data_IF_022845585974
#
_entry.id   IF_022845585974
#
_cell.length_a   1.000
_cell.length_b   1.000
_cell.length_c   1.000
_cell.angle_alpha   90.00
_cell.angle_beta   90.00
_cell.angle_gamma   90.00
#
_symmetry.space_group_name_H-M   'P 1'
#
loop_
_entity.id
_entity.type
_entity.pdbx_description
1 polymer ?
#
# COMPACT_ATOMS: atom_id res chain seq x y z
N UNK A 1 -32.00 29.67 9.01
CA UNK A 1 -31.90 31.35 8.13
C UNK A 1 -33.07 31.47 8.32
N UNK A 2 -33.91 32.68 8.85
CA UNK A 2 -34.73 33.00 8.78
C UNK A 2 -35.52 33.61 7.76
N UNK A 3 -36.46 32.89 6.54
CA UNK A 3 -36.59 33.77 5.26
C UNK A 3 -38.07 34.45 5.75
N UNK A 4 -38.19 35.07 6.49
CA UNK A 4 -39.58 36.13 6.45
C UNK A 4 -38.84 37.48 6.44
N UNK A 5 -39.41 37.63 5.13
CA UNK A 5 -39.52 39.41 4.65
C UNK A 5 -38.25 39.84 3.80
N UNK A 6 -37.34 38.79 3.01
CA UNK A 6 -36.75 39.30 2.12
C UNK A 6 -37.99 39.61 0.82
N UNK A 7 -37.22 40.52 0.11
CA UNK A 7 -37.63 40.86 -1.34
C UNK A 7 -36.95 40.19 -2.74
N UNK A 8 -37.84 39.82 -3.39
CA UNK A 8 -37.44 38.69 -4.35
C UNK A 8 -35.70 39.80 -5.01
N UNK A 9 -35.72 40.51 -5.12
CA UNK A 9 -34.33 41.39 -5.50
C UNK A 9 -33.34 41.03 -4.16
N UNK A 10 -33.52 40.87 -3.11
CA UNK A 10 -32.54 40.96 -2.37
C UNK A 10 -32.03 39.68 -1.97
N UNK A 11 -33.23 38.69 -2.25
CA UNK A 11 -32.78 37.28 -2.50
C UNK A 11 -31.68 37.26 -3.76
N UNK A 12 -32.26 37.03 -4.98
CA UNK A 12 -31.37 37.04 -6.11
C UNK A 12 -29.98 37.79 -5.82
N UNK A 13 -29.87 39.07 -5.14
CA UNK A 13 -28.46 39.64 -5.24
C UNK A 13 -27.43 38.92 -4.01
N UNK A 14 -28.10 38.22 -2.74
CA UNK A 14 -27.30 36.99 -1.86
C UNK A 14 -27.17 35.22 -2.82
N UNK A 15 -27.89 35.40 -4.02
CA UNK A 15 -27.51 34.33 -4.09
C UNK A 15 -26.34 34.13 -5.16
N UNK A 16 -26.58 35.78 -6.30
CA UNK A 16 -25.21 36.26 -7.01
C UNK A 16 -23.68 36.40 -6.03
N UNK A 17 -24.14 36.84 -4.97
CA UNK A 17 -22.99 36.84 -4.23
C UNK A 17 -22.32 35.53 -3.36
N UNK A 18 -22.80 34.40 -3.49
CA UNK A 18 -22.36 33.24 -3.24
C UNK A 18 -21.92 32.21 -4.48
N UNK A 19 -22.93 32.64 -5.23
CA UNK A 19 -21.93 32.23 -6.64
C UNK A 19 -20.86 32.74 -7.02
N UNK A 20 -20.66 34.07 -7.07
CA UNK A 20 -19.38 34.73 -6.94
C UNK A 20 -18.32 34.22 -5.88
N UNK A 21 -18.76 34.40 -4.78
CA UNK A 21 -17.59 33.31 -4.22
C UNK A 21 -17.53 32.51 -4.12
N UNK A 22 -18.39 31.67 -4.29
CA UNK A 22 -18.10 29.93 -5.10
C UNK A 22 -17.15 30.12 -6.24
N UNK A 23 -17.31 30.93 -7.45
CA UNK A 23 -16.44 30.98 -8.32
C UNK A 23 -14.85 31.55 -7.88
N UNK A 24 -14.68 32.33 -7.42
CA UNK A 24 -13.39 33.03 -6.73
C UNK A 24 -12.85 31.68 -6.13
N UNK A 25 -13.17 30.84 -4.93
CA UNK A 25 -12.62 29.84 -4.31
C UNK A 25 -11.91 29.15 -5.08
N UNK A 26 -12.84 28.42 -6.23
CA UNK A 26 -12.54 27.31 -7.55
C UNK A 26 -11.43 27.87 -7.80
N UNK A 27 -11.53 29.30 -8.58
CA UNK A 27 -10.37 30.00 -9.28
C UNK A 27 -8.81 29.59 -8.34
N UNK A 28 -9.30 30.04 -7.11
CA UNK A 28 -8.34 29.80 -5.88
C UNK A 28 -7.58 28.84 -5.87
N UNK A 29 -8.45 27.73 -5.78
CA UNK A 29 -8.02 26.34 -5.83
C UNK A 29 -7.23 25.97 -7.02
N UNK A 30 -7.87 26.26 -8.34
CA UNK A 30 -7.72 25.84 -9.45
C UNK A 30 -5.54 26.85 -9.04
N UNK A 31 -5.37 27.65 -9.34
CA UNK A 31 -4.34 28.44 -9.37
C UNK A 31 -3.46 28.22 -8.03
N UNK A 32 -3.27 27.44 -7.14
CA UNK A 32 -2.63 26.49 -5.69
C UNK A 32 -2.61 25.05 -6.70
N UNK A 33 -3.75 24.29 -7.58
CA UNK A 33 -3.25 23.35 -7.66
C UNK A 33 -2.19 23.35 -9.15
N UNK A 34 -2.21 24.79 -9.59
CA UNK A 34 -1.39 24.96 -11.36
C UNK A 34 0.25 25.42 -10.52
N UNK A 35 0.17 25.59 -9.32
CA UNK A 35 1.43 25.91 -8.68
C UNK A 35 2.40 25.07 -8.45
N UNK A 36 1.36 23.61 -7.46
CA UNK A 36 2.21 22.78 -6.96
C UNK A 36 2.13 21.74 -8.23
N UNK A 37 1.42 21.59 -9.10
CA UNK A 37 2.37 21.09 -10.59
C UNK A 37 3.07 21.12 -11.03
N UNK A 38 3.30 23.00 -11.46
CA UNK A 38 4.72 23.33 -11.87
C UNK A 38 5.76 23.01 -10.86
N UNK A 39 5.88 23.30 -9.29
CA UNK A 39 6.71 22.63 -8.20
C UNK A 39 6.85 21.42 -8.82
N UNK A 40 6.39 20.35 -8.81
CA UNK A 40 6.38 18.90 -9.22
C UNK A 40 6.98 18.63 -10.52
N UNK A 41 7.07 19.81 -11.14
CA UNK A 41 7.51 19.51 -12.87
C UNK A 41 8.75 20.12 -12.50
N UNK A 42 9.25 20.94 -11.74
CA UNK A 42 10.60 21.46 -11.77
C UNK A 42 11.17 20.51 -10.85
N UNK A 43 11.07 19.66 -9.59
CA UNK A 43 11.26 18.68 -9.49
C UNK A 43 11.85 17.93 -10.05
N UNK A 44 10.66 17.23 -10.68
CA UNK A 44 11.58 16.66 -11.77
C UNK A 44 12.65 16.44 -12.64
N UNK A 45 12.48 18.26 -13.21
CA UNK A 45 13.76 18.55 -13.76
C UNK A 45 14.93 18.63 -13.40
N UNK A 46 14.65 18.69 -12.19
CA UNK A 46 16.42 18.69 -11.25
C UNK A 46 16.40 17.21 -10.55
N UNK A 47 15.97 16.52 -10.72
CA UNK A 47 16.46 15.08 -10.37
C UNK A 47 16.87 14.35 -11.72
N UNK A 48 16.57 15.27 -13.15
CA UNK A 48 16.65 14.32 -14.14
C UNK A 48 18.52 15.40 -14.77
N UNK A 49 18.27 15.92 -14.22
CA UNK A 49 19.70 16.73 -14.40
C UNK A 49 20.97 16.60 -13.59
N UNK A 50 21.13 16.07 -12.84
CA UNK A 50 22.56 15.50 -12.53
C UNK A 50 23.73 14.67 -13.23
N UNK A 51 24.41 15.56 -13.86
CA UNK A 51 25.72 15.38 -14.80
C UNK A 51 26.32 14.33 -13.67
N UNK A 52 26.23 12.46 -13.97
CA UNK A 52 27.46 11.78 -13.54
C UNK A 52 28.24 12.13 -14.52
N UNK A 53 29.66 12.88 -13.99
CA UNK A 53 31.12 12.95 -14.23
C UNK A 53 31.84 12.06 -14.30
N UNK A 54 32.19 11.03 -14.83
CA UNK A 54 33.39 9.90 -14.98
C UNK A 54 34.64 10.62 -14.79
N UNK A 55 35.20 10.42 -13.93
CA UNK A 55 36.72 10.25 -13.69
C UNK A 55 36.76 8.93 -12.81
N UNK A 56 37.82 8.55 -13.38
CA UNK A 56 38.78 7.37 -13.09
C UNK A 56 39.94 7.31 -12.21
N UNK A 57 40.06 7.39 -11.13
CA UNK A 57 41.09 6.76 -10.14
C UNK A 57 41.08 5.74 -9.29
N UNK A 58 41.54 4.50 -10.06
CA UNK A 58 42.37 3.44 -9.67
C UNK A 58 43.01 3.72 -8.80
N UNK A 59 42.35 2.90 -7.32
CA UNK A 59 42.96 1.91 -6.15
C UNK A 59 42.01 1.02 -5.23
N UNK A 60 41.13 0.71 -5.86
CA UNK A 60 40.30 -0.12 -4.76
C UNK A 60 39.76 -1.36 -5.45
N UNK A 61 41.19 -2.81 -5.60
CA UNK A 61 40.50 -3.91 -6.39
C UNK A 61 40.19 -4.63 -4.78
N UNK A 62 38.35 -4.56 -4.54
CA UNK A 62 37.58 -5.29 -3.88
C UNK A 62 36.73 -5.24 -4.49
N UNK A 63 36.27 -6.83 -4.77
CA UNK A 63 34.86 -6.96 -4.92
C UNK A 63 33.71 -6.26 -4.71
N UNK A 64 33.39 -6.31 -6.12
CA UNK A 64 31.86 -5.75 -6.29
C UNK A 64 30.87 -6.62 -6.24
N UNK A 65 30.39 -6.96 -4.92
CA UNK A 65 29.07 -7.38 -5.07
C UNK A 65 28.42 -6.93 -5.75
N UNK A 66 27.66 -7.33 -6.84
CA UNK A 66 26.42 -6.93 -7.28
C UNK A 66 25.84 -7.11 -6.43
N UNK A 67 24.53 -7.24 -5.78
CA UNK A 67 23.78 -6.83 -4.87
C UNK A 67 22.91 -7.72 -5.85
N UNK A 68 22.08 -9.01 -6.73
CA UNK A 68 21.67 -9.41 -7.80
C UNK A 68 20.39 -9.20 -6.71
N UNK A 69 18.87 -8.41 -6.95
CA UNK A 69 17.98 -8.25 -6.74
C UNK A 69 16.99 -9.62 -7.26
N UNK A 70 16.81 -10.14 -6.19
CA UNK A 70 16.01 -11.80 -6.52
C UNK A 70 14.92 -11.62 -7.04
N UNK A 71 14.09 -11.91 -8.27
CA UNK A 71 12.78 -11.90 -8.19
C UNK A 71 12.37 -12.49 -7.10
N UNK A 72 10.61 -12.58 -6.46
CA UNK A 72 10.25 -13.26 -5.59
C UNK A 72 9.46 -14.27 -6.32
N UNK A 73 9.31 -15.79 -6.25
CA UNK A 73 8.92 -16.62 -7.09
C UNK A 73 7.53 -17.02 -6.48
N UNK A 74 6.29 -17.63 -7.63
CA UNK A 74 5.68 -18.23 -7.01
C UNK A 74 5.69 -19.57 -6.37
N UNK A 75 4.95 -20.38 -6.67
CA UNK A 75 4.79 -21.98 -5.88
C UNK A 75 5.14 -22.49 -7.42
N UNK A 76 4.95 -22.20 -8.48
CA UNK A 76 5.66 -22.99 -9.83
C UNK A 76 7.03 -22.36 -10.47
N UNK A 77 7.84 -21.52 -9.33
CA UNK A 77 9.19 -20.98 -9.42
C UNK A 77 9.01 -20.16 -10.55
N UNK A 78 8.23 -19.18 -11.12
CA UNK A 78 8.03 -18.68 -11.88
C UNK A 78 7.95 -17.10 -11.02
N UNK A 79 8.88 -15.70 -11.68
CA UNK A 79 8.58 -14.72 -11.09
C UNK A 79 7.18 -13.93 -10.58
N UNK A 80 6.89 -13.71 -9.87
CA UNK A 80 5.97 -13.00 -9.58
C UNK A 80 5.59 -11.75 -10.75
N UNK A 81 4.74 -11.53 -10.87
CA UNK A 81 4.07 -9.89 -12.44
C UNK A 81 3.60 -8.84 -11.95
N UNK A 82 3.59 -7.91 -11.76
CA UNK A 82 2.85 -6.40 -11.87
C UNK A 82 1.57 -6.67 -12.57
N UNK A 83 0.57 -6.54 -11.55
CA UNK A 83 -0.71 -6.68 -12.36
C UNK A 83 -1.21 -7.95 -12.70
N UNK A 84 -0.60 -8.87 -12.35
CA UNK A 84 -1.43 -10.48 -11.96
C UNK A 84 -1.79 -11.09 -10.84
N UNK A 85 -2.55 -11.58 -10.74
CA UNK A 85 -3.53 -11.99 -9.46
C UNK A 85 -3.10 -13.36 -8.97
N UNK A 86 -2.32 -13.30 -7.25
CA UNK A 86 -2.14 -14.40 -6.85
C UNK A 86 -2.59 -14.58 -5.41
N UNK A 87 -2.52 -15.70 -4.97
CA UNK A 87 -3.44 -15.78 -3.63
C UNK A 87 -1.67 -15.71 -3.01
N UNK A 88 -1.92 -15.28 -1.57
CA UNK A 88 -1.31 -15.35 -0.41
C UNK A 88 -1.48 -16.57 0.25
N UNK A 89 -1.13 -17.29 0.49
CA UNK A 89 -1.12 -18.63 1.48
C UNK A 89 0.13 -18.44 2.51
N UNK A 90 -0.48 -19.10 3.65
CA UNK A 90 0.49 -19.23 4.73
C UNK A 90 1.66 -20.47 4.58
N UNK A 91 2.25 -20.65 4.58
CA UNK A 91 3.43 -21.40 4.04
C UNK A 91 3.16 -22.88 5.04
N UNK A 92 2.91 -22.89 6.56
CA UNK A 92 2.38 -24.03 7.28
C UNK A 92 1.03 -24.22 7.95
N UNK A 93 0.38 -24.28 6.76
CA UNK A 93 -0.93 -24.12 6.78
C UNK A 93 -1.79 -25.52 6.12
N UNK A 94 -2.32 -26.67 7.02
CA UNK A 94 -2.26 -27.88 6.71
C UNK A 94 -4.10 -27.77 6.00
N UNK A 95 -4.33 -26.31 5.99
CA UNK A 95 -6.23 -26.05 5.29
C UNK A 95 -5.92 -25.04 4.17
N UNK A 96 -4.92 -24.80 3.49
CA UNK A 96 -4.65 -23.93 2.16
C UNK A 96 -5.83 -22.91 1.62
N UNK A 97 -5.96 -22.14 3.20
CA UNK A 97 -6.82 -20.96 3.30
C UNK A 97 -5.95 -19.47 2.50
N UNK A 98 -6.51 -19.22 1.60
CA UNK A 98 -5.65 -18.47 0.93
C UNK A 98 -6.34 -16.90 1.86
N UNK A 99 -5.32 -15.79 1.95
CA UNK A 99 -5.73 -14.34 2.82
C UNK A 99 -7.23 -13.88 1.58
N UNK A 100 -7.50 -12.96 2.61
CA UNK A 100 -8.93 -12.75 2.08
C UNK A 100 -8.93 -11.33 3.28
N UNK A 101 -10.61 -10.63 2.79
CA UNK A 101 -11.06 -9.37 3.39
C UNK A 101 -11.87 -10.04 4.64
N UNK A 102 -11.44 -9.42 5.66
CA UNK A 102 -12.05 -9.90 7.22
C UNK A 102 -13.06 -9.05 7.48
N UNK A 103 -14.25 -9.14 7.86
CA UNK A 103 -15.14 -8.05 8.27
C UNK A 103 -14.97 -8.23 9.83
N UNK A 104 -14.22 -7.48 10.61
CA UNK A 104 -14.39 -7.23 12.26
C UNK A 104 -15.56 -7.09 12.79
N UNK A 105 -15.60 -5.85 12.57
CA UNK A 105 -16.82 -5.43 12.74
C UNK A 105 -18.21 -4.63 12.75
N UNK A 106 -18.35 -5.01 11.37
CA UNK A 106 -19.38 -5.34 10.51
C UNK A 106 -19.36 -3.81 10.20
N UNK A 107 -17.95 -3.19 9.46
CA UNK A 107 -17.97 -2.21 9.31
C UNK A 107 -16.97 -2.22 8.57
N UNK A 108 -16.72 -0.87 7.36
CA UNK A 108 -15.30 -0.31 6.84
C UNK A 108 -14.63 0.40 7.67
N UNK A 109 -13.38 0.24 7.21
CA UNK A 109 -12.55 -0.43 6.34
C UNK A 109 -12.83 -2.01 6.56
N UNK A 110 -12.75 -3.15 5.49
CA UNK A 110 -12.21 -4.24 5.69
C UNK A 110 -10.50 -4.70 6.21
N UNK A 111 -10.23 -5.32 7.40
CA UNK A 111 -9.15 -5.82 7.29
C UNK A 111 -8.47 -7.03 6.63
N UNK A 112 -7.18 -6.61 6.04
CA UNK A 112 -6.63 -8.54 5.90
C UNK A 112 -6.56 -9.48 7.09
N UNK A 113 -7.10 -10.63 6.27
CA UNK A 113 -6.68 -12.05 7.03
C UNK A 113 -7.18 -13.08 6.70
N UNK A 114 -7.51 -14.18 7.63
CA UNK A 114 -8.71 -15.22 6.79
C UNK A 114 -9.56 -15.49 7.99
N UNK A 115 -11.03 -15.33 7.59
CA UNK A 115 -12.16 -15.85 8.31
C UNK A 115 -12.49 -16.96 7.61
N UNK A 116 -12.70 -18.01 8.93
CA UNK A 116 -12.42 -19.79 8.72
C UNK A 116 -14.00 -19.57 8.89
N UNK A 117 -15.09 -18.78 9.35
CA UNK A 117 -15.95 -19.09 9.18
C UNK A 117 -17.10 -18.88 8.33
N UNK A 118 -16.56 -17.94 7.17
CA UNK A 118 -17.82 -16.72 6.91
C UNK A 118 -17.76 -17.15 5.12
N UNK A 119 -16.76 -18.28 4.36
CA UNK A 119 -16.58 -18.99 3.63
C UNK A 119 -15.48 -19.12 2.86
N UNK A 120 -14.94 -20.28 2.34
CA UNK A 120 -13.29 -20.75 2.08
C UNK A 120 -12.47 -19.93 0.95
N UNK A 121 -13.26 -19.27 0.62
CA UNK A 121 -12.54 -18.85 -1.09
C UNK A 121 -11.79 -17.54 -0.43
N UNK A 122 -10.58 -17.01 -0.22
CA UNK A 122 -10.09 -15.81 0.08
C UNK A 122 -9.58 -14.92 -1.25
N UNK A 123 -9.32 -13.76 -1.30
CA UNK A 123 -9.38 -13.31 -2.64
C UNK A 123 -7.86 -12.93 -3.24
N UNK A 124 -7.95 -13.58 -4.53
CA UNK A 124 -5.87 -13.26 -4.97
C UNK A 124 -6.27 -11.45 -5.26
N UNK A 125 -4.75 -11.35 -4.86
CA UNK A 125 -4.41 -10.04 -5.28
C UNK A 125 -3.22 -9.79 -6.05
N UNK A 126 -3.51 -7.92 -6.52
CA UNK A 126 -2.29 -7.92 -7.62
C UNK A 126 -1.28 -7.65 -6.67
N UNK A 127 -0.30 -7.33 -7.18
CA UNK A 127 0.81 -6.44 -6.39
C UNK A 127 1.85 -5.41 -7.69
N UNK A 128 2.04 -4.07 -6.83
CA UNK A 128 2.13 -2.80 -7.51
C UNK A 128 3.25 -2.98 -7.15
N UNK A 129 5.02 -2.74 -8.02
CA UNK A 129 6.17 -2.20 -7.35
C UNK A 129 6.30 -0.84 -7.35
N UNK A 130 6.96 -0.50 -6.66
CA UNK A 130 7.12 0.88 -6.42
C UNK A 130 7.77 1.87 -7.57
N UNK A 131 8.73 1.46 -8.27
CA UNK A 131 9.54 1.43 -9.53
C UNK A 131 9.06 1.56 -10.61
N UNK A 132 8.46 3.08 -10.99
CA UNK A 132 7.65 3.25 -12.67
C UNK A 132 8.57 1.90 -13.88
N UNK A 133 7.57 1.08 -14.23
CA UNK A 133 7.93 0.43 -15.53
C UNK A 133 8.33 -1.10 -15.15
N UNK A 134 8.78 -1.36 -13.47
CA UNK A 134 9.16 -2.60 -13.16
C UNK A 134 8.28 -3.48 -13.13
N UNK A 135 8.45 -4.32 -13.63
CA UNK A 135 7.04 -5.43 -13.96
C UNK A 135 7.42 -6.60 -13.25
N UNK A 136 8.50 -6.99 -12.52
CA UNK A 136 8.62 -8.30 -11.50
C UNK A 136 8.85 -7.73 -9.99
N UNK A 137 8.29 -8.52 -9.40
CA UNK A 137 8.17 -7.85 -8.11
C UNK A 137 9.42 -8.39 -7.20
N UNK A 138 10.24 -7.61 -6.62
CA UNK A 138 11.90 -8.58 -6.39
C UNK A 138 11.83 -8.42 -5.05
N UNK A 139 12.59 -8.97 -4.22
CA UNK A 139 13.00 -9.18 -2.77
C UNK A 139 13.38 -7.50 -2.37
N UNK A 140 13.11 -7.55 -1.15
CA UNK A 140 13.27 -6.05 -0.72
C UNK A 140 13.18 -5.13 -1.42
N UNK A 141 12.31 -5.08 -2.45
CA UNK A 141 11.55 -3.82 -2.83
C UNK A 141 10.23 -3.54 -2.80
N UNK A 142 9.98 -2.24 -2.69
CA UNK A 142 8.52 -1.99 -1.84
C UNK A 142 7.72 -2.05 -3.23
N UNK A 143 6.26 -2.45 -3.03
CA UNK A 143 5.58 -2.44 -3.40
C UNK A 143 3.58 -2.71 -2.96
N UNK A 144 2.99 -2.21 -3.32
CA UNK A 144 1.50 -2.00 -3.12
C UNK A 144 0.67 -3.36 -3.38
N UNK A 145 0.25 -3.96 -2.24
CA UNK A 145 -0.73 -4.77 -2.04
C UNK A 145 -2.57 -4.51 -2.46
N UNK A 146 -3.18 -5.08 -3.12
CA UNK A 146 -4.73 -4.80 -3.39
C UNK A 146 -4.96 -6.17 -3.63
N UNK A 147 -6.55 -6.72 -2.91
CA UNK A 147 -7.51 -7.83 -2.97
C UNK A 147 -8.25 -7.10 -4.38
N UNK A 148 -7.74 -8.12 -5.06
CA UNK A 148 -8.97 -8.38 -6.74
C UNK A 148 -10.13 -8.65 -6.13
N UNK A 149 -11.27 -7.90 -5.09
CA UNK A 149 -12.46 -8.11 -4.66
C UNK A 149 -13.70 -7.01 -4.82
N UNK A 150 -14.58 -7.08 -5.33
CA UNK A 150 -15.95 -6.46 -5.15
C UNK A 150 -15.82 -6.22 -3.81
N UNK A 151 -16.19 -4.95 -3.08
CA UNK A 151 -16.79 -4.67 -1.38
C UNK A 151 -17.67 -3.67 -1.72
N UNK A 152 -18.70 -3.79 -0.62
CA UNK A 152 -19.57 -3.29 -0.24
C UNK A 152 -19.09 -1.38 -0.10
N UNK A 153 -17.63 -1.66 0.71
CA UNK A 153 -16.88 -0.42 1.41
C UNK A 153 -16.55 0.37 0.03
N UNK A 154 -16.78 1.93 0.40
CA UNK A 154 -16.19 2.83 -1.21
C UNK A 154 -14.64 3.52 -0.74
N UNK A 155 -14.06 2.29 0.28
CA UNK A 155 -12.47 2.58 0.12
C UNK A 155 -11.92 1.61 -0.72
N UNK A 156 -10.77 1.98 -1.20
CA UNK A 156 -9.84 0.53 -2.12
C UNK A 156 -9.29 -0.59 -1.02
N UNK A 157 -9.10 -1.57 -1.54
CA UNK A 157 -9.21 -2.77 -0.85
C UNK A 157 -7.31 -3.00 -0.88
N UNK A 158 -6.68 -1.82 -1.21
CA UNK A 158 -5.48 -1.79 -1.17
C UNK A 158 -4.74 -1.78 0.36
N UNK A 159 -3.75 -2.85 0.79
CA UNK A 159 -3.37 -3.20 1.89
C UNK A 159 -2.95 -1.72 2.40
N UNK A 160 -2.98 -1.46 3.90
CA UNK A 160 -2.15 0.05 4.46
C UNK A 160 -1.99 -0.83 6.31
N UNK A 161 -0.94 -0.65 6.96
CA UNK A 161 -0.55 -0.73 8.40
C UNK A 161 -1.47 0.96 8.59
N UNK A 162 -2.58 0.09 9.76
CA UNK A 162 -3.28 1.09 10.63
C UNK A 162 -3.06 1.47 11.56
N UNK A 163 -3.24 2.57 11.85
CA UNK A 163 -2.66 2.70 13.60
C UNK A 163 -3.00 1.96 14.51
N UNK A 164 -1.91 2.11 16.02
CA UNK A 164 -1.72 1.30 16.67
C UNK A 164 -3.50 0.79 17.79
N UNK A 165 -4.16 -0.63 17.66
CA UNK A 165 -5.33 -0.46 17.72
C UNK A 165 -5.00 -0.60 19.64
N UNK A 166 -6.15 -0.20 19.86
CA UNK A 166 -5.84 0.32 21.58
C UNK A 166 -5.95 -1.04 22.31
N UNK A 167 -6.92 -1.89 21.84
CA UNK A 167 -7.54 -3.24 22.25
C UNK A 167 -5.59 -4.36 22.53
N UNK A 168 -5.54 -4.84 21.33
CA UNK A 168 -4.90 -5.39 21.30
C UNK A 168 -3.24 -4.84 20.95
N UNK A 169 -2.85 -3.57 21.28
CA UNK A 169 -2.37 -3.01 21.05
C UNK A 169 -0.69 -3.41 19.26
N UNK A 170 -1.35 -3.93 18.56
CA UNK A 170 -0.92 -4.24 17.81
C UNK A 170 -1.46 -3.35 16.41
N UNK A 171 -0.57 -3.06 15.40
CA UNK A 171 -1.01 -2.69 14.00
C UNK A 171 -1.48 -3.59 13.28
N UNK A 172 -2.33 -3.28 13.04
CA UNK A 172 -3.34 -4.50 11.87
C UNK A 172 -2.87 -3.75 10.72
N UNK A 173 -3.31 -4.57 9.69
CA UNK A 173 -3.21 -4.59 7.75
C UNK A 173 -4.82 -4.55 7.66
N UNK A 174 -5.35 -2.86 7.43
CA UNK A 174 -6.67 -2.42 6.67
C UNK A 174 -6.42 -2.12 5.43
N UNK A 175 -7.58 -2.28 4.33
CA UNK A 175 -7.94 -1.76 3.57
C UNK A 175 -8.25 -0.30 3.42
N UNK A 176 -7.59 0.66 2.38
CA UNK A 176 -7.42 2.03 2.31
C UNK A 176 -7.12 2.68 1.26
N UNK A 177 -7.15 3.69 1.24
CA UNK A 177 -6.58 4.73 0.05
C UNK A 177 -4.65 4.29 0.47
N UNK A 178 -4.42 4.25 -1.52
CA UNK A 178 -2.85 3.74 -1.85
C UNK A 178 -2.62 5.72 -1.38
N UNK A 179 -1.60 5.33 -1.51
CA UNK A 179 -0.65 6.97 -1.65
C UNK A 179 0.04 7.35 -0.02
N UNK A 180 0.15 6.73 1.00
CA UNK A 180 1.26 7.28 1.77
C UNK A 180 2.28 5.75 2.26
N UNK A 181 3.07 5.83 2.66
CA UNK A 181 3.91 5.30 3.38
C UNK A 181 3.64 3.65 3.85
N UNK A 182 2.21 4.27 4.67
CA UNK A 182 1.61 3.18 5.51
C UNK A 182 1.43 1.83 4.48
N UNK A 183 1.18 2.00 2.86
CA UNK A 183 1.02 1.39 2.20
C UNK A 183 2.00 0.30 1.14
N UNK A 184 3.48 0.43 1.60
CA UNK A 184 4.09 -0.39 0.59
C UNK A 184 5.21 -1.01 1.70
N UNK A 185 5.30 -2.43 1.36
CA UNK A 185 5.30 -3.52 1.80
C UNK A 185 6.66 -3.91 1.25
N UNK A 186 7.75 -4.83 1.69
CA UNK A 186 8.69 -5.46 0.59
C UNK A 186 8.48 -7.00 1.06
N UNK A 187 9.18 -7.86 0.47
CA UNK A 187 9.26 -9.27 0.70
C UNK A 187 10.67 -9.72 1.19
N UNK A 188 10.91 -11.16 2.10
CA UNK A 188 12.29 -11.31 1.95
C UNK A 188 11.89 -12.57 2.30
N UNK A 189 13.03 -13.19 1.14
CA UNK A 189 13.36 -15.00 1.33
C UNK A 189 13.24 -15.64 2.93
N UNK A 190 12.72 -16.63 2.78
CA UNK A 190 12.82 -17.36 4.07
C UNK A 190 14.14 -18.37 3.86
N UNK A 191 15.02 -18.56 4.67
CA UNK A 191 15.86 -19.48 4.80
C UNK A 191 15.91 -20.88 4.33
N UNK A 192 14.59 -21.52 4.68
CA UNK A 192 14.07 -22.81 4.70
C UNK A 192 12.92 -23.04 4.10
N UNK A 193 12.55 -23.71 3.24
CA UNK A 193 11.21 -23.72 2.36
C UNK A 193 11.09 -23.71 1.02
N UNK A 194 12.28 -23.27 0.19
CA UNK A 194 12.31 -23.18 -1.25
C UNK A 194 11.65 -21.86 -1.45
N UNK A 195 10.48 -21.47 -2.18
CA UNK A 195 9.39 -20.66 -2.40
C UNK A 195 9.36 -20.00 -1.42
N UNK A 196 9.57 -20.11 -0.02
CA UNK A 196 8.86 -19.42 0.98
C UNK A 196 9.05 -17.71 1.22
N UNK A 197 8.54 -16.90 1.94
CA UNK A 197 8.68 -15.92 2.40
C UNK A 197 8.14 -15.20 3.61
N UNK A 198 9.05 -14.21 3.49
CA UNK A 198 7.30 -13.30 4.43
C UNK A 198 7.81 -11.62 3.84
N UNK A 199 6.24 -11.13 4.11
CA UNK A 199 6.07 -9.78 3.90
C UNK A 199 6.39 -8.85 5.25
N UNK A 200 7.28 -8.10 4.97
CA UNK A 200 7.45 -6.70 5.89
C UNK A 200 6.96 -5.36 5.41
N UNK A 201 6.80 -4.42 6.69
CA UNK A 201 6.18 -3.22 6.66
C UNK A 201 7.08 -2.50 6.85
N UNK A 202 8.65 -1.67 6.33
CA UNK A 202 9.59 -0.47 6.48
C UNK A 202 9.94 0.30 5.41
N UNK A 203 9.04 1.11 5.27
CA UNK A 203 9.27 1.84 4.05
C UNK A 203 10.07 3.22 4.02
N UNK A 204 11.59 2.39 4.53
CA UNK A 204 12.60 3.28 4.78
C UNK A 204 13.22 4.02 3.62
N UNK A 205 13.21 2.68 2.57
CA UNK A 205 13.68 3.86 1.52
C UNK A 205 13.15 4.41 0.93
N UNK A 206 11.48 5.08 0.79
CA UNK A 206 10.58 5.76 0.47
C UNK A 206 10.85 7.13 1.14
N UNK A 207 11.62 7.19 1.82
CA UNK A 207 12.21 8.29 3.04
C UNK A 207 12.81 7.95 4.18
N UNK A 208 14.30 8.43 3.64
CA UNK A 208 15.40 7.94 4.27
C UNK A 208 15.86 8.78 5.77
N UNK A 209 15.05 9.54 5.72
CA UNK A 209 15.37 10.64 7.28
C UNK A 209 13.68 10.23 8.25
N UNK A 210 12.88 9.32 7.93
CA UNK A 210 12.00 9.08 8.52
C UNK A 210 12.84 8.04 9.67
N UNK A 211 11.84 7.83 10.78
CA UNK A 211 11.81 6.99 11.68
C UNK A 211 10.92 5.87 11.74
N UNK A 212 10.41 5.13 11.25
CA UNK A 212 9.79 4.00 11.21
C UNK A 212 9.63 3.04 12.07
N UNK A 213 8.99 2.46 12.41
CA UNK A 213 8.89 1.37 13.48
C UNK A 213 8.68 0.09 12.83
N UNK A 214 9.82 -0.54 12.21
CA UNK A 214 9.26 -1.48 10.66
C UNK A 214 9.00 -2.69 11.77
N UNK A 215 8.14 -3.59 10.85
CA UNK A 215 7.43 -5.02 11.42
C UNK A 215 7.51 -5.68 10.62
N UNK A 216 7.39 -6.96 10.99
CA UNK A 216 6.81 -8.65 9.51
C UNK A 216 5.72 -8.50 9.86
N UNK A 217 4.87 -8.75 8.91
CA UNK A 217 3.20 -9.12 8.93
C UNK A 217 3.55 -10.95 9.55
N UNK A 218 2.26 -10.38 10.29
CA UNK A 218 1.88 -11.91 11.51
C UNK A 218 0.49 -12.14 11.29
N UNK A 219 0.23 -12.61 11.90
CA UNK A 219 -1.09 -12.91 12.30
C UNK A 219 -1.61 -12.96 13.75
N UNK A 220 -2.91 -12.28 14.04
CA UNK A 220 -3.60 -11.79 15.16
C UNK A 220 -5.04 -13.06 15.23
N UNK A 221 -4.84 -13.82 16.03
CA UNK A 221 -6.31 -14.62 16.07
C UNK A 221 -7.05 -13.88 17.29
N UNK A 222 -8.41 -13.60 16.85
CA UNK A 222 -9.28 -13.38 17.21
C UNK A 222 -11.00 -13.58 16.88
N UNK A 223 -11.62 -13.94 17.83
CA UNK A 223 -12.82 -14.18 17.43
C UNK A 223 -13.12 -15.54 16.62
N UNK A 224 -12.12 -16.28 16.25
CA UNK A 224 -12.17 -17.28 15.83
C UNK A 224 -11.47 -16.90 13.87
N UNK A 225 -11.41 -15.82 13.89
CA UNK A 225 -10.67 -15.08 12.75
C UNK A 225 -9.36 -14.97 12.98
N UNK A 226 -8.54 -14.55 11.35
CA UNK A 226 -6.96 -14.31 11.70
C UNK A 226 -7.14 -13.37 10.81
N UNK A 227 -6.65 -11.74 11.53
CA UNK A 227 -6.29 -10.64 11.13
C UNK A 227 -4.58 -10.28 11.16
N UNK A 228 -4.23 -10.08 9.68
CA UNK A 228 -2.92 -9.94 9.77
C UNK A 228 -2.54 -8.78 10.43
N UNK A 229 -1.17 -8.46 11.42
CA UNK A 229 -0.93 -7.53 12.07
C UNK A 229 0.38 -7.19 11.83
N UNK A 230 1.34 -5.87 12.50
CA UNK A 230 2.64 -6.24 13.06
C UNK A 230 2.77 -6.23 14.40
N UNK A 231 3.96 -6.13 14.74
CA UNK A 231 4.45 -6.24 16.70
C UNK A 231 4.04 -7.38 16.59
N UNK A 232 4.56 -8.34 16.16
CA UNK A 232 4.53 -10.10 16.34
C UNK A 232 5.15 -11.15 15.55
N UNK A 233 5.19 -12.59 16.39
CA UNK A 233 5.54 -13.48 15.38
C UNK A 233 5.27 -13.15 13.39
N UNK A 234 6.35 -13.15 12.38
CA UNK A 234 6.32 -13.30 11.59
C UNK A 234 5.43 -14.64 10.67
N UNK A 235 4.75 -14.02 9.90
CA UNK A 235 3.81 -15.30 9.31
C UNK A 235 4.70 -15.74 7.96
N UNK A 236 5.11 -16.68 7.56
CA UNK A 236 5.81 -17.20 6.27
C UNK A 236 4.62 -17.53 5.59
N UNK A 237 4.89 -17.16 4.39
CA UNK A 237 3.95 -16.76 3.36
C UNK A 237 4.55 -17.67 1.71
N UNK A 238 3.61 -18.42 1.06
CA UNK A 238 3.61 -18.54 -0.36
C UNK A 238 2.79 -18.18 -1.32
N UNK A 239 3.22 -17.29 -2.51
CA UNK A 239 2.28 -17.34 -3.51
C UNK A 239 2.37 -17.89 -4.36
N UNK A 240 0.62 -18.08 -4.94
CA UNK A 240 0.11 -19.18 -6.00
C UNK A 240 -0.51 -18.19 -7.09
N UNK A 241 -0.37 -18.32 -8.07
CA UNK A 241 -0.85 -17.74 -9.35
C UNK A 241 -2.76 -18.34 -9.28
N UNK A 242 -3.21 -17.47 -9.38
CA UNK A 242 -4.74 -17.43 -9.23
C UNK A 242 -5.17 -18.32 -10.70
#
# INVERSE_FOLDING_TARGET
>A
MDTCGKTDVEFQSEVLDILARHETKFEQINATLQMILTDLQDLRIHLVQQPVEHDLNSFYKGDSSQVHIMAVLDTSGQPLESGVEYYINPAISDNGHHFSLVDRNNSCPFYAGQDNVSRPKGYPVTLAPFEEGENVVRETKNFNVTFSAFTICVQSTAWKVGEQDPETKRRLIITGVVGSYSNYFFISKEQVGGNVYRIVWCPAELCPTCRFACGNVGALAENGKKLLALDGSALSVVFEKA
#
